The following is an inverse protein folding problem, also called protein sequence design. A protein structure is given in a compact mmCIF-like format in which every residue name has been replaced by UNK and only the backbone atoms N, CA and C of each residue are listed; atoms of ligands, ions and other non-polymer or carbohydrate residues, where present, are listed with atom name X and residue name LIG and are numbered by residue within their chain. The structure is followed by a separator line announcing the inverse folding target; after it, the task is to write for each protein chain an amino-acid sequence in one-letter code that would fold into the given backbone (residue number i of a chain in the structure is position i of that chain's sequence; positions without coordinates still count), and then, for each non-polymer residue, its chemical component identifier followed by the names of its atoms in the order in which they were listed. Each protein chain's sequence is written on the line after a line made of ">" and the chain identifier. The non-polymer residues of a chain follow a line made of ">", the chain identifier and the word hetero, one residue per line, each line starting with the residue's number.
data_IF_867931984661
#
_entry.id   IF_867931984661
#
_cell.length_a   1.000
_cell.length_b   1.000
_cell.length_c   1.000
_cell.angle_alpha   90.00
_cell.angle_beta   90.00
_cell.angle_gamma   90.00
#
_symmetry.space_group_name_H-M   'P 1'
#
loop_
_entity.id
_entity.type
_entity.pdbx_description
1 polymer ?
#
# COMPACT_ATOMS: atom_id res chain seq x y z
N UNK A 1 11.65 -26.69 -15.75
CA UNK A 1 12.36 -26.25 -16.00
C UNK A 1 12.20 -25.18 -17.19
N UNK A 2 12.97 -23.79 -17.36
CA UNK A 2 12.69 -22.98 -18.17
C UNK A 2 13.48 -23.32 -19.32
N UNK A 3 13.29 -24.21 -20.35
CA UNK A 3 14.25 -25.16 -21.42
C UNK A 3 14.45 -23.77 -22.48
N UNK A 4 13.28 -23.06 -22.97
CA UNK A 4 13.56 -22.28 -23.76
C UNK A 4 14.21 -20.61 -23.38
N UNK A 5 15.20 -20.46 -24.43
CA UNK A 5 16.12 -19.16 -24.07
C UNK A 5 14.65 -17.47 -23.58
N UNK A 6 13.31 -17.66 -24.36
CA UNK A 6 12.64 -16.60 -23.75
C UNK A 6 11.84 -17.28 -22.35
N UNK A 7 11.84 -18.41 -22.08
CA UNK A 7 11.13 -18.51 -21.10
C UNK A 7 12.39 -18.03 -19.79
N UNK A 8 13.50 -18.54 -20.05
CA UNK A 8 14.68 -17.94 -19.23
C UNK A 8 14.62 -16.28 -18.78
N UNK A 9 14.34 -15.69 -20.36
CA UNK A 9 14.47 -14.56 -20.10
C UNK A 9 13.06 -13.50 -19.50
N UNK A 10 12.04 -14.30 -19.71
CA UNK A 10 10.66 -14.44 -18.74
C UNK A 10 10.84 -14.22 -17.05
N UNK A 11 11.72 -15.36 -16.66
CA UNK A 11 11.99 -16.06 -15.47
C UNK A 11 13.00 -14.82 -14.67
N UNK A 12 13.89 -14.38 -15.38
CA UNK A 12 14.44 -12.91 -14.86
C UNK A 12 13.44 -11.82 -14.44
N UNK A 13 13.14 -11.48 -15.68
CA UNK A 13 12.27 -10.36 -15.64
C UNK A 13 10.94 -10.50 -14.66
N UNK A 14 10.50 -11.50 -14.42
CA UNK A 14 9.79 -12.11 -13.06
C UNK A 14 10.05 -11.47 -11.91
N UNK A 15 11.21 -12.11 -11.68
CA UNK A 15 12.10 -12.14 -10.10
C UNK A 15 11.81 -10.41 -9.71
N UNK A 16 12.41 -9.70 -10.89
CA UNK A 16 12.69 -8.77 -10.33
C UNK A 16 11.65 -7.50 -10.39
N UNK A 17 10.48 -7.91 -11.60
CA UNK A 17 8.90 -7.36 -10.69
C UNK A 17 8.28 -7.97 -9.71
N UNK A 18 9.02 -9.10 -8.92
CA UNK A 18 8.66 -9.65 -7.89
C UNK A 18 9.04 -8.74 -6.63
N UNK A 19 10.39 -8.96 -6.69
CA UNK A 19 10.85 -8.22 -5.91
C UNK A 19 10.49 -6.42 -5.75
N UNK A 20 10.23 -5.58 -6.61
CA UNK A 20 10.29 -4.24 -6.72
C UNK A 20 8.20 -4.25 -6.47
N UNK A 21 7.18 -5.48 -6.26
CA UNK A 21 5.60 -5.24 -6.10
C UNK A 21 5.96 -5.81 -4.27
N UNK A 22 6.73 -6.79 -4.36
CA UNK A 22 6.81 -7.34 -2.81
C UNK A 22 7.40 -6.10 -1.80
N UNK A 23 8.17 -5.19 -2.35
CA UNK A 23 9.05 -4.08 -1.57
C UNK A 23 7.85 -2.85 -1.01
N UNK A 24 6.71 -2.44 -2.59
CA UNK A 24 5.55 -2.06 -2.55
C UNK A 24 4.28 -2.44 -1.65
N UNK A 25 4.02 -3.41 -1.91
CA UNK A 25 2.98 -4.50 -0.61
C UNK A 25 3.37 -3.91 0.20
N UNK A 26 4.62 -4.59 0.88
CA UNK A 26 5.11 -4.31 2.08
C UNK A 26 4.91 -2.53 2.94
N UNK A 27 5.15 -1.92 2.17
CA UNK A 27 5.27 -0.48 2.66
C UNK A 27 3.79 0.14 2.59
N UNK A 28 2.84 -0.65 1.68
CA UNK A 28 1.21 -0.70 1.93
C UNK A 28 0.85 -0.91 3.07
N UNK A 29 1.70 -2.13 3.12
CA UNK A 29 1.05 -3.19 4.64
C UNK A 29 1.42 -2.00 5.64
N UNK A 30 2.71 -2.07 5.77
CA UNK A 30 3.20 -0.97 7.07
C UNK A 30 2.27 0.24 7.77
N UNK A 31 2.18 0.85 6.29
CA UNK A 31 1.41 2.13 6.08
C UNK A 31 -0.19 2.65 7.13
N UNK A 32 -0.60 0.89 6.57
CA UNK A 32 -1.90 0.28 7.20
C UNK A 32 -1.97 0.65 8.66
N UNK A 33 -0.94 0.05 8.75
CA UNK A 33 -0.88 -0.77 10.54
C UNK A 33 -0.29 0.46 11.42
N UNK A 34 0.57 1.88 11.06
CA UNK A 34 0.77 2.82 11.34
C UNK A 34 0.00 3.82 11.67
N UNK A 35 -1.42 3.91 10.86
CA UNK A 35 -2.39 4.92 10.90
C UNK A 35 -3.30 3.91 11.79
N UNK A 36 -3.49 2.71 11.78
CA UNK A 36 -4.41 2.03 13.00
C UNK A 36 -4.06 2.38 14.16
N UNK A 37 -2.53 2.28 14.83
CA UNK A 37 -2.06 2.47 15.55
C UNK A 37 -1.97 3.54 16.21
N UNK A 38 -1.74 4.92 15.34
CA UNK A 38 -1.42 5.90 15.90
C UNK A 38 -3.32 6.44 16.03
N UNK A 39 -4.35 5.85 15.47
CA UNK A 39 -5.62 5.96 15.69
C UNK A 39 -6.26 5.77 17.43
N UNK A 40 -5.06 4.58 18.04
CA UNK A 40 -5.53 4.65 19.17
C UNK A 40 -4.71 4.92 20.21
N UNK A 41 -3.80 6.04 20.26
CA UNK A 41 -2.68 6.52 20.84
C UNK A 41 -2.33 7.82 21.02
N UNK A 42 -2.22 8.56 19.61
CA UNK A 42 -1.77 10.03 19.02
C UNK A 42 -2.60 10.50 19.49
N UNK A 43 -2.61 12.22 19.29
CA UNK A 43 -3.67 13.17 19.24
C UNK A 43 -3.80 13.65 17.16
N UNK A 44 -5.09 13.80 17.71
CA UNK A 44 -6.02 13.89 16.45
C UNK A 44 -5.19 14.37 14.81
N UNK A 45 -4.41 15.80 15.28
CA UNK A 45 -3.42 16.47 14.09
C UNK A 45 -2.46 15.22 13.48
N UNK A 46 -1.75 14.21 14.45
CA UNK A 46 -1.03 13.18 13.79
C UNK A 46 -1.26 12.32 13.50
N UNK A 47 -2.94 11.92 13.46
CA UNK A 47 -3.73 11.05 12.95
C UNK A 47 -3.90 11.51 11.71
N UNK A 48 -4.54 12.71 11.29
CA UNK A 48 -4.67 12.84 10.18
C UNK A 48 -3.62 13.52 9.25
N UNK A 49 -2.31 14.10 9.77
CA UNK A 49 -0.95 13.92 9.00
C UNK A 49 -0.65 11.96 8.46
N UNK A 50 -0.85 11.51 9.20
CA UNK A 50 -0.47 9.94 8.84
C UNK A 50 -1.43 9.66 7.80
N UNK A 51 -2.68 9.64 7.98
CA UNK A 51 -3.67 9.42 6.89
C UNK A 51 -3.20 10.04 5.73
N UNK A 52 -2.86 11.81 5.37
CA UNK A 52 -2.39 11.78 4.09
C UNK A 52 -1.08 11.44 3.71
N UNK A 53 -0.28 10.82 4.24
CA UNK A 53 0.84 9.81 3.63
C UNK A 53 0.38 8.75 2.78
N UNK A 54 -0.21 7.95 4.27
CA UNK A 54 -1.02 6.93 3.87
C UNK A 54 -1.94 6.84 2.39
N UNK A 55 -2.69 8.07 2.32
CA UNK A 55 -3.40 8.29 1.17
C UNK A 55 -2.19 8.13 -0.39
N UNK A 56 -1.44 8.96 0.04
CA UNK A 56 -0.25 9.45 -0.73
C UNK A 56 0.65 8.05 -1.43
N UNK A 57 0.88 7.20 -1.01
CA UNK A 57 1.24 5.93 -0.83
C UNK A 57 0.57 4.88 -1.89
N UNK A 58 -0.71 4.80 -1.16
CA UNK A 58 -1.64 4.12 -1.88
C UNK A 58 -2.14 4.33 -3.21
N UNK A 59 -1.74 5.76 -3.27
CA UNK A 59 -2.56 5.76 -5.28
C UNK A 59 -1.54 5.79 -5.63
N UNK A 60 -0.19 6.07 -4.69
CA UNK A 60 1.19 5.58 -6.16
C UNK A 60 1.72 4.31 -6.44
N UNK A 61 1.09 3.68 -5.73
CA UNK A 61 1.11 1.93 -5.17
C UNK A 61 0.53 1.10 -6.53
N UNK A 62 -1.48 2.35 -6.73
CA UNK A 62 -1.93 1.87 -7.53
C UNK A 62 -2.10 2.24 -8.92
N UNK A 63 -1.39 4.03 -9.07
CA UNK A 63 -0.74 3.96 -10.56
C UNK A 63 0.23 3.52 -11.14
N UNK A 64 1.29 2.67 -9.93
CA UNK A 64 2.00 1.76 -11.02
C UNK A 64 1.72 -0.07 -11.30
N UNK A 65 0.15 0.13 -10.62
CA UNK A 65 -0.27 -0.92 -11.02
C UNK A 65 0.16 -2.47 -9.70
N UNK A 66 0.85 -1.82 -9.13
CA UNK A 66 0.91 -3.19 -8.14
C UNK A 66 -0.02 -3.81 -7.26
N UNK A 67 -1.11 -2.47 -7.20
CA UNK A 67 -2.16 -2.34 -6.44
C UNK A 67 -3.54 -2.18 -7.33
N UNK A 68 -4.87 -2.94 -7.60
CA UNK A 68 -6.15 -2.52 -8.12
C UNK A 68 -6.46 -0.69 -7.84
N UNK A 69 -6.87 -0.64 -8.48
CA UNK A 69 -7.70 0.76 -8.34
C UNK A 69 -8.44 1.06 -7.39
N UNK A 70 -9.68 0.32 -7.25
CA UNK A 70 -10.80 -0.41 -6.45
C UNK A 70 -10.08 -1.11 -5.16
N UNK A 71 -9.00 -1.87 -4.95
CA UNK A 71 -8.30 -2.31 -3.58
C UNK A 71 -7.69 -1.02 -3.36
N UNK A 72 -6.83 -0.26 -3.75
CA UNK A 72 -6.96 1.37 -3.06
C UNK A 72 -7.78 2.05 -2.90
N UNK A 73 -8.88 2.35 -3.00
CA UNK A 73 -9.94 3.02 -2.67
C UNK A 73 -10.68 2.49 -1.73
N UNK A 74 -10.54 1.12 -1.49
CA UNK A 74 -11.36 0.60 -0.31
C UNK A 74 -10.68 0.64 1.20
N UNK A 75 -9.13 0.89 0.90
CA UNK A 75 -8.05 0.82 1.82
C UNK A 75 -8.52 2.12 2.22
N UNK A 76 -8.10 3.49 1.28
CA UNK A 76 -8.82 4.90 1.53
C UNK A 76 -9.49 4.81 2.45
N UNK A 77 -10.83 4.72 1.69
CA UNK A 77 -12.12 4.63 2.55
C UNK A 77 -12.15 4.18 4.12
N UNK A 78 -12.00 2.67 4.22
CA UNK A 78 -11.95 2.03 5.64
C UNK A 78 -10.91 2.91 6.61
N UNK A 79 -10.08 3.28 6.33
CA UNK A 79 -8.91 4.24 6.84
C UNK A 79 -9.79 5.37 7.16
N UNK A 80 -10.10 6.27 6.52
CA UNK A 80 -11.26 7.68 6.57
C UNK A 80 -11.89 7.45 7.55
N UNK A 81 -13.23 6.14 7.57
CA UNK A 81 -13.48 5.94 8.35
C UNK A 81 -13.31 5.92 9.45
N UNK A 82 -12.10 5.17 9.97
CA UNK A 82 -11.93 4.26 11.10
C UNK A 82 -11.37 6.14 11.84
N UNK A 83 -10.53 6.69 11.25
CA UNK A 83 -10.28 7.93 11.19
C UNK A 83 -11.49 9.08 11.84
N UNK A 84 -12.49 9.27 11.15
CA UNK A 84 -13.57 9.97 11.32
C UNK A 84 -14.33 9.32 12.97
N UNK A 85 -14.16 8.08 12.89
CA UNK A 85 -14.88 7.66 14.51
C UNK A 85 -14.11 8.03 15.54
N UNK A 86 -12.86 8.21 15.32
CA UNK A 86 -12.29 8.85 16.83
C UNK A 86 -12.49 10.33 16.61
N UNK A 87 -13.11 10.87 15.82
CA UNK A 87 -12.64 12.66 15.92
C UNK A 87 -14.60 12.77 15.60
N UNK A 88 -15.47 12.25 15.83
CA UNK A 88 -16.81 12.64 16.17
C UNK A 88 -16.97 11.93 17.91
#
# INVERSE_FOLDING_TARGET
>A
MANHKSALKRARQNEERRMRNKTTMTKVKNIVKDVRLAAGKESNETVLNKLNQAQSIIDKAAKKGTIHKKNASRKISRLAGLVNSITV
#
